data_IF_565469201576
#
_entry.id   IF_565469201576
#
_cell.length_a   1.000
_cell.length_b   1.000
_cell.length_c   1.000
_cell.angle_alpha   90.00
_cell.angle_beta   90.00
_cell.angle_gamma   90.00
#
_symmetry.space_group_name_H-M   'P 1'
#
loop_
_entity.id
_entity.type
_entity.pdbx_description
1 polymer ?
#
# COMPACT_ATOMS: atom_id res chain seq x y z
N UNK A 1 9.50 14.03 6.09
CA UNK A 1 9.62 13.36 5.03
C UNK A 1 10.39 12.28 5.08
N UNK A 2 10.82 10.88 5.16
CA UNK A 2 11.27 9.99 4.77
C UNK A 2 10.14 9.41 3.39
N UNK A 3 10.98 8.74 2.78
CA UNK A 3 10.39 8.04 1.71
C UNK A 3 9.80 6.51 2.01
N UNK A 4 8.46 6.20 2.36
CA UNK A 4 8.05 5.22 3.00
C UNK A 4 7.82 4.08 1.57
N UNK A 5 8.19 4.41 0.63
CA UNK A 5 8.18 3.50 -0.43
C UNK A 5 9.34 3.21 -0.79
N UNK A 6 10.81 3.49 -0.42
CA UNK A 6 12.21 3.10 -0.99
C UNK A 6 12.35 2.04 0.53
N UNK A 7 11.35 2.45 1.64
CA UNK A 7 12.20 1.24 3.08
C UNK A 7 11.90 0.09 2.57
N UNK A 8 12.54 -0.61 3.31
CA UNK A 8 13.16 -1.93 3.32
C UNK A 8 12.82 -3.30 4.36
N UNK A 9 12.51 -4.17 4.13
CA UNK A 9 11.74 -4.90 5.50
C UNK A 9 13.46 -5.62 5.99
N UNK A 10 13.37 -5.07 7.19
CA UNK A 10 14.10 -5.52 8.24
C UNK A 10 15.40 -3.99 8.85
N UNK A 11 14.77 -3.31 8.21
CA UNK A 11 15.45 -1.69 8.37
C UNK A 11 14.68 -1.25 9.76
N UNK A 12 15.51 -0.58 10.91
CA UNK A 12 15.77 -0.41 12.29
C UNK A 12 14.49 0.95 12.19
N UNK A 13 13.44 1.22 12.85
CA UNK A 13 12.39 1.73 13.43
C UNK A 13 12.22 2.18 14.64
N UNK A 14 12.09 3.75 15.10
CA UNK A 14 11.35 3.87 16.49
C UNK A 14 10.15 4.00 15.89
N UNK A 15 9.26 3.95 17.17
CA UNK A 15 8.17 4.59 17.38
C UNK A 15 8.03 5.36 18.17
N UNK A 16 7.30 6.57 18.04
CA UNK A 16 7.67 7.65 19.16
C UNK A 16 5.79 8.11 19.53
N UNK A 17 5.92 8.41 20.87
CA UNK A 17 4.18 8.49 21.17
C UNK A 17 4.42 9.29 22.81
N UNK A 18 3.07 9.07 23.29
CA UNK A 18 3.09 9.19 24.58
C UNK A 18 1.74 8.24 25.46
N UNK A 19 2.39 6.93 25.28
CA UNK A 19 1.37 6.06 26.01
C UNK A 19 1.22 6.04 27.03
N UNK A 20 0.11 6.04 27.58
CA UNK A 20 -0.82 6.21 29.31
C UNK A 20 -0.50 7.06 29.38
N UNK A 21 -0.73 8.65 29.01
CA UNK A 21 -0.01 10.17 29.62
C UNK A 21 1.51 10.13 30.47
N UNK A 22 2.13 9.12 30.18
CA UNK A 22 3.72 8.87 30.52
C UNK A 22 4.97 9.58 29.83
N UNK A 23 4.73 10.68 29.66
CA UNK A 23 5.83 11.60 28.89
C UNK A 23 6.38 11.23 27.36
N UNK A 24 6.96 11.18 26.48
CA UNK A 24 7.40 10.65 24.76
C UNK A 24 8.06 9.35 25.45
N UNK A 25 7.52 8.79 24.81
CA UNK A 25 8.06 7.70 25.08
C UNK A 25 8.15 6.80 23.47
N UNK A 26 9.54 6.28 23.81
CA UNK A 26 10.26 5.63 22.28
C UNK A 26 10.57 4.24 22.12
N UNK A 27 10.04 3.57 21.01
CA UNK A 27 10.33 2.27 21.40
C UNK A 27 10.91 1.47 20.24
N UNK A 28 12.23 0.63 19.85
CA UNK A 28 12.77 0.54 19.01
C UNK A 28 12.15 -0.88 18.39
N UNK A 29 12.16 -0.91 16.74
CA UNK A 29 11.66 -2.23 16.41
C UNK A 29 12.50 -2.38 14.39
N UNK A 30 11.68 -3.09 14.05
CA UNK A 30 12.24 -3.25 12.36
C UNK A 30 10.93 -3.21 11.37
N UNK A 31 11.21 -2.71 10.20
CA UNK A 31 10.37 -2.93 9.48
C UNK A 31 9.83 -4.58 8.95
N UNK A 32 8.77 -4.99 9.65
CA UNK A 32 8.15 -6.42 9.61
C UNK A 32 7.63 -7.03 8.31
N UNK A 33 7.36 -6.40 7.65
CA UNK A 33 6.12 -5.92 6.42
C UNK A 33 5.32 -5.04 5.60
N UNK A 34 5.36 -4.70 4.20
CA UNK A 34 5.28 -3.79 3.72
C UNK A 34 3.43 -4.18 3.13
N UNK A 35 2.65 -2.99 3.26
CA UNK A 35 1.50 -3.14 2.03
C UNK A 35 0.84 -4.62 2.86
N UNK A 36 0.54 -4.08 4.23
CA UNK A 36 -0.11 -5.27 5.34
C UNK A 36 -1.76 -4.88 5.04
N UNK A 37 -2.33 -5.89 4.73
CA UNK A 37 -4.13 -5.23 4.62
C UNK A 37 -4.50 -6.12 5.91
N UNK A 38 -5.37 -5.34 6.84
CA UNK A 38 -5.63 -5.44 7.95
C UNK A 38 -7.22 -6.10 8.51
N UNK A 39 -7.67 -6.46 7.19
CA UNK A 39 -8.75 -6.89 6.68
C UNK A 39 -9.47 -7.13 5.39
N UNK A 40 -9.02 -8.27 4.89
CA UNK A 40 -9.18 -9.00 3.66
C UNK A 40 -10.48 -8.92 3.07
N UNK A 41 -11.50 -8.42 3.72
CA UNK A 41 -12.72 -8.83 3.62
C UNK A 41 -13.34 -7.57 3.19
N UNK A 42 -12.95 -6.59 3.90
CA UNK A 42 -13.08 -5.20 4.15
C UNK A 42 -12.74 -4.84 2.48
N UNK A 43 -13.95 -3.96 1.81
CA UNK A 43 -13.23 -3.15 0.36
C UNK A 43 -12.48 -1.85 0.43
N UNK A 44 -11.88 -1.51 1.94
CA UNK A 44 -10.82 -0.35 2.46
C UNK A 44 -9.41 -0.70 2.16
N UNK A 45 -9.46 -1.45 1.09
CA UNK A 45 -7.75 -1.76 1.41
C UNK A 45 -6.87 -0.63 1.52
N UNK A 46 -6.76 -1.42 2.56
CA UNK A 46 -5.84 0.01 3.77
C UNK A 46 -4.12 -1.25 3.15
N UNK A 47 -3.40 0.03 3.36
CA UNK A 47 -1.74 -0.83 3.09
C UNK A 47 -1.01 0.07 4.41
N UNK A 48 -0.33 -0.82 5.43
CA UNK A 48 0.47 -0.37 6.34
C UNK A 48 1.45 -0.81 6.22
N UNK A 49 2.46 0.23 6.66
CA UNK A 49 3.67 -0.64 7.19
C UNK A 49 3.79 -1.59 9.06
N UNK A 50 4.37 -2.69 8.76
CA UNK A 50 4.08 -3.43 9.77
C UNK A 50 5.61 -3.28 10.64
N UNK A 51 5.54 -3.41 12.14
CA UNK A 51 6.64 -3.15 12.96
C UNK A 51 6.67 -4.03 13.64
N UNK A 52 7.64 -4.63 14.26
CA UNK A 52 7.54 -5.16 15.72
C UNK A 52 7.97 -4.16 17.08
N UNK A 53 7.77 -3.04 16.40
CA UNK A 53 8.20 -1.47 17.84
C UNK A 53 7.14 -1.79 18.32
N UNK A 54 7.20 -1.88 19.95
CA UNK A 54 6.17 -1.92 20.68
C UNK A 54 5.09 -0.63 20.40
N UNK A 55 4.28 -0.77 19.91
CA UNK A 55 3.06 0.56 19.96
C UNK A 55 2.22 0.15 21.13
N UNK A 56 1.26 1.07 21.85
CA UNK A 56 0.38 0.61 22.71
C UNK A 56 -0.64 1.90 22.86
N UNK A 57 -1.53 1.87 23.21
CA UNK A 57 -2.52 3.27 23.59
C UNK A 57 -1.72 4.43 24.19
N UNK A 58 -2.22 5.51 22.98
CA UNK A 58 -1.61 6.66 23.40
C UNK A 58 -0.03 6.53 22.61
N UNK A 59 0.24 6.13 21.53
CA UNK A 59 1.43 5.99 20.71
C UNK A 59 0.54 6.15 19.25
N UNK A 60 -0.93 6.28 18.79
CA UNK A 60 -1.62 6.39 18.05
C UNK A 60 -1.47 8.24 17.64
N UNK A 61 -1.28 8.25 16.67
CA UNK A 61 -0.69 9.12 15.84
C UNK A 61 0.77 10.15 15.54
N UNK A 62 1.19 8.93 16.86
CA UNK A 62 2.84 9.24 16.89
C UNK A 62 3.20 9.16 15.59
N UNK A 63 4.47 9.34 15.47
CA UNK A 63 5.37 9.62 14.56
C UNK A 63 6.31 7.82 14.56
N UNK A 64 6.21 6.95 13.37
CA UNK A 64 7.25 6.25 12.57
C UNK A 64 8.46 6.69 12.42
N UNK A 65 9.95 6.63 12.61
CA UNK A 65 10.75 7.26 11.86
C UNK A 65 12.05 6.05 11.68
N UNK A 66 13.03 6.27 10.85
CA UNK A 66 14.11 5.40 10.53
C UNK A 66 15.26 5.88 11.93
N UNK A 67 16.05 5.96 11.44
CA UNK A 67 17.43 5.72 11.88
C UNK A 67 18.29 7.61 11.59
N UNK A 68 17.97 7.56 10.81
CA UNK A 68 17.89 9.34 10.32
C UNK A 68 17.00 10.60 10.98
N UNK A 69 15.95 10.00 11.67
CA UNK A 69 14.99 10.86 12.27
C UNK A 69 13.73 11.25 11.46
N UNK A 70 14.05 10.81 10.13
CA UNK A 70 13.08 10.73 9.42
C UNK A 70 11.46 10.17 9.50
N UNK A 71 10.61 10.75 9.37
CA UNK A 71 9.49 10.28 9.43
C UNK A 71 8.83 9.75 8.22
N UNK A 72 8.98 8.26 8.64
CA UNK A 72 8.36 6.90 7.00
C UNK A 72 6.90 6.23 7.82
N UNK A 73 6.32 6.91 8.47
CA UNK A 73 4.71 6.42 9.03
C UNK A 73 4.18 7.75 10.10
N UNK A 74 3.06 7.37 10.01
CA UNK A 74 1.90 7.16 11.12
C UNK A 74 1.22 6.20 11.93
N UNK A 75 2.12 6.04 13.23
CA UNK A 75 1.66 4.57 14.09
C UNK A 75 -0.14 4.86 14.35
N UNK A 76 -0.32 3.95 14.15
CA UNK A 76 -2.10 3.77 14.16
C UNK A 76 -2.12 2.38 15.40
N UNK A 77 -3.70 2.55 15.28
CA UNK A 77 -4.20 1.23 15.97
C UNK A 77 -3.64 -0.48 15.73
N UNK A 78 -3.93 -0.76 16.58
CA UNK A 78 -3.29 -2.40 17.23
C UNK A 78 -4.26 -3.32 16.98
N UNK A 79 -4.36 -4.00 15.82
CA UNK A 79 -5.76 -5.29 15.83
C UNK A 79 -5.52 -5.90 17.12
N UNK A 80 -5.50 -5.50 18.28
CA UNK A 80 -5.32 -6.77 19.35
C UNK A 80 -6.59 -6.87 19.90
N UNK A 81 -7.27 -8.23 19.92
CA UNK A 81 -8.50 -8.72 20.98
C UNK A 81 -8.49 -8.40 22.45
N UNK A 82 -6.95 -8.13 22.65
CA UNK A 82 -6.88 -7.73 24.31
C UNK A 82 -6.68 -6.27 24.28
N UNK A 83 -6.48 -5.59 23.08
CA UNK A 83 -6.15 -3.66 23.64
C UNK A 83 -4.56 -3.75 23.95
N UNK A 84 -3.73 -4.88 24.17
CA UNK A 84 -2.52 -4.25 24.10
C UNK A 84 -1.32 -4.92 23.26
N UNK A 85 -0.16 -4.61 23.08
CA UNK A 85 0.58 -5.22 21.89
C UNK A 85 1.24 -6.23 22.33
N UNK A 86 0.87 -7.41 21.15
CA UNK A 86 1.20 -8.83 20.63
C UNK A 86 2.24 -9.32 19.56
N UNK A 87 3.34 -8.19 19.73
CA UNK A 87 4.23 -8.19 18.63
C UNK A 87 3.84 -7.72 17.39
N UNK A 88 3.31 -7.23 17.00
CA UNK A 88 2.66 -6.37 15.49
C UNK A 88 1.86 -5.28 16.08
N UNK A 89 2.76 -4.11 15.29
CA UNK A 89 2.16 -2.64 15.21
C UNK A 89 2.07 -2.15 13.88
N UNK A 90 1.02 -1.60 13.98
CA UNK A 90 1.01 -0.89 12.15
C UNK A 90 0.70 0.72 11.91
N UNK A 91 1.67 1.06 10.80
CA UNK A 91 1.31 2.77 10.75
C UNK A 91 1.20 3.08 9.25
N UNK A 92 0.59 3.89 9.30
CA UNK A 92 0.16 4.63 7.94
C UNK A 92 1.00 5.47 7.12
N UNK A 93 2.01 4.63 5.93
CA UNK A 93 3.23 4.96 4.91
C UNK A 93 3.42 6.50 4.71
N UNK A 94 4.18 7.12 5.49
CA UNK A 94 4.35 8.75 5.19
C UNK A 94 3.94 9.06 3.74
N UNK A 95 4.46 8.91 2.89
CA UNK A 95 3.95 9.18 1.22
C UNK A 95 2.15 9.50 1.27
N UNK A 96 1.62 8.50 1.58
CA UNK A 96 0.14 8.29 1.79
C UNK A 96 -0.26 9.44 2.29
N UNK A 97 0.44 9.74 3.86
CA UNK A 97 0.35 10.67 4.73
C UNK A 97 0.21 12.03 4.37
N UNK A 98 1.82 12.34 3.74
CA UNK A 98 1.68 13.35 3.30
C UNK A 98 1.16 14.17 1.72
N UNK A 99 0.85 12.95 1.47
CA UNK A 99 -0.06 13.39 -0.15
C UNK A 99 -1.39 13.69 0.47
N UNK A 100 -2.20 12.69 1.50
CA UNK A 100 -3.83 13.12 2.12
C UNK A 100 -3.74 14.85 2.54
N UNK A 101 -2.38 14.73 2.91
CA UNK A 101 -2.80 16.33 3.94
C UNK A 101 -2.88 17.38 2.82
N UNK A 102 -1.77 17.10 2.02
CA UNK A 102 -1.73 18.25 0.52
C UNK A 102 -2.83 18.23 0.10
N UNK A 103 -3.43 17.16 -0.21
CA UNK A 103 -4.56 17.21 -1.00
C UNK A 103 -5.83 17.90 -0.07
N UNK A 104 -6.08 17.93 1.46
CA UNK A 104 -6.67 18.01 1.93
C UNK A 104 -6.48 19.52 1.95
N UNK A 105 -5.25 20.22 2.40
CA UNK A 105 -5.25 22.21 2.02
C UNK A 105 -5.32 22.23 0.80
N UNK A 106 -5.38 21.50 -0.59
CA UNK A 106 -5.50 22.66 -1.44
C UNK A 106 -7.03 21.83 -2.04
N UNK A 107 -7.45 21.12 -1.65
CA UNK A 107 -8.81 20.43 -2.35
C UNK A 107 -9.33 20.38 -1.69
N UNK A 108 -9.73 20.55 -0.31
CA UNK A 108 -10.77 20.49 0.55
C UNK A 108 -10.95 19.15 0.63
N UNK A 109 -10.48 17.99 0.43
CA UNK A 109 -10.90 16.90 -0.15
C UNK A 109 -9.87 15.67 -0.59
N UNK A 110 -9.92 14.55 -0.34
CA UNK A 110 -8.38 13.56 -0.86
C UNK A 110 -8.62 13.30 -2.31
N UNK A 111 -7.78 13.37 -3.09
CA UNK A 111 -7.92 13.55 -4.73
C UNK A 111 -7.27 11.84 -4.72
N UNK A 112 -8.14 10.77 -5.52
CA UNK A 112 -8.03 9.11 -5.31
C UNK A 112 -7.36 9.23 -6.87
N UNK A 113 -6.12 8.61 -7.38
CA UNK A 113 -5.53 8.05 -8.64
C UNK A 113 -6.06 6.56 -9.00
N UNK A 114 -6.90 6.71 -9.71
CA UNK A 114 -7.38 4.77 -10.06
C UNK A 114 -7.11 4.38 -11.48
N UNK A 115 -6.22 3.57 -11.08
CA UNK A 115 -6.21 2.51 -12.31
C UNK A 115 -7.10 1.58 -13.38
N UNK A 116 -8.28 1.54 -12.59
CA UNK A 116 -9.46 0.71 -12.93
C UNK A 116 -9.69 -0.68 -13.12
N UNK A 117 -8.84 -1.19 -12.46
CA UNK A 117 -8.63 -2.70 -12.40
C UNK A 117 -9.32 -3.54 -11.11
N UNK A 118 -9.97 -4.47 -11.10
CA UNK A 118 -10.23 -5.39 -10.35
C UNK A 118 -9.55 -6.77 -10.62
N UNK A 119 -9.23 -7.54 -9.60
CA UNK A 119 -9.08 -8.81 -9.91
C UNK A 119 -8.48 -9.66 -8.35
N UNK A 120 -7.68 -10.44 -8.86
CA UNK A 120 -7.71 -11.39 -7.28
C UNK A 120 -5.94 -11.43 -7.47
N UNK A 121 -5.10 -12.01 -6.53
CA UNK A 121 -3.48 -12.23 -6.08
C UNK A 121 -3.56 -13.99 -6.39
N UNK A 122 -2.71 -13.96 -7.39
CA UNK A 122 -1.99 -15.18 -8.29
C UNK A 122 -1.61 -16.10 -6.75
N UNK A 123 -2.11 -16.96 -7.00
CA UNK A 123 -1.38 -18.59 -5.85
C UNK A 123 -1.26 -19.52 -6.89
N UNK A 124 -0.70 -20.12 -6.80
CA UNK A 124 -0.29 -21.63 -7.54
C UNK A 124 -1.69 -22.45 -7.39
N UNK A 125 -2.62 -22.45 -6.79
CA UNK A 125 -3.75 -23.38 -6.69
C UNK A 125 -4.66 -22.01 -7.97
N UNK A 126 -4.96 -21.04 -7.88
CA UNK A 126 -5.84 -20.30 -8.53
C UNK A 126 -5.06 -20.35 -10.12
N UNK A 127 -3.79 -20.38 -10.07
CA UNK A 127 -2.68 -20.30 -11.68
C UNK A 127 -3.04 -21.87 -12.08
N UNK A 128 -3.47 -22.71 -11.49
CA UNK A 128 -3.49 -24.00 -11.93
C UNK A 128 -5.43 -24.02 -12.72
N UNK A 129 -5.95 -23.74 -11.37
CA UNK A 129 -7.48 -23.57 -12.17
C UNK A 129 -7.63 -22.59 -13.97
N UNK A 130 -6.52 -21.50 -13.83
CA UNK A 130 -6.75 -20.87 -15.18
C UNK A 130 -5.73 -21.61 -15.85
N UNK A 131 -5.45 -22.74 -15.88
CA UNK A 131 -4.34 -23.28 -17.02
C UNK A 131 -2.69 -22.01 -17.08
N UNK A 132 -2.92 -21.04 -16.26
CA UNK A 132 -1.60 -20.12 -16.22
C UNK A 132 -0.24 -20.65 -15.50
N UNK A 133 1.26 -20.40 -15.99
CA UNK A 133 2.42 -20.79 -15.93
C UNK A 133 2.75 -19.92 -14.50
N UNK A 134 2.79 -19.07 -14.61
CA UNK A 134 2.43 -17.37 -13.47
C UNK A 134 1.74 -17.78 -12.25
N UNK A 135 2.60 -17.96 -11.16
CA UNK A 135 2.35 -18.31 -10.05
C UNK A 135 2.15 -17.08 -9.06
N UNK A 136 2.31 -15.88 -9.43
CA UNK A 136 3.16 -14.57 -9.02
C UNK A 136 2.17 -13.40 -9.31
N UNK A 137 1.47 -12.44 -8.59
CA UNK A 137 1.36 -11.03 -9.27
C UNK A 137 -0.23 -11.05 -9.43
N UNK A 138 -0.68 -9.42 -9.80
CA UNK A 138 -2.06 -9.64 -9.76
C UNK A 138 -3.09 -10.04 -10.76
N UNK A 139 -3.49 -11.04 -10.91
CA UNK A 139 -4.41 -11.00 -11.82
C UNK A 139 -5.67 -10.26 -11.97
N UNK A 140 -5.87 -9.58 -13.71
CA UNK A 140 -6.62 -8.96 -13.48
C UNK A 140 -7.90 -9.32 -14.20
N UNK A 141 -8.89 -9.24 -13.58
CA UNK A 141 -10.67 -9.55 -13.29
C UNK A 141 -11.12 -9.24 -14.68
N UNK A 142 -11.77 -8.02 -14.01
CA UNK A 142 -12.48 -6.96 -14.75
C UNK A 142 -11.47 -5.10 -14.71
N UNK A 143 -11.88 -5.25 -16.20
CA UNK A 143 -11.63 -3.60 -16.36
C UNK A 143 -12.40 -2.78 -16.50
N UNK A 144 -12.10 -1.68 -15.75
CA UNK A 144 -13.52 -0.49 -15.73
C UNK A 144 -13.37 0.48 -16.95
N UNK A 145 -14.53 0.67 -17.91
CA UNK A 145 -14.32 1.32 -19.11
C UNK A 145 -13.79 2.60 -18.72
N UNK A 146 -12.90 3.30 -20.12
CA UNK A 146 -12.37 4.38 -19.36
C UNK A 146 -11.65 4.98 -18.71
N UNK A 147 -11.42 3.91 -17.61
CA UNK A 147 -10.35 4.25 -16.54
C UNK A 147 -8.97 4.14 -17.18
N UNK A 148 -7.94 4.42 -16.38
CA UNK A 148 -6.52 4.28 -17.37
C UNK A 148 -5.87 3.12 -17.72
N UNK A 149 -6.26 2.18 -16.95
CA UNK A 149 -5.90 0.53 -17.39
C UNK A 149 -6.44 0.43 -18.93
N UNK A 150 -7.90 0.69 -19.06
CA UNK A 150 -8.87 0.54 -20.07
C UNK A 150 -8.35 1.09 -21.51
N UNK A 151 -7.92 2.72 -21.47
CA UNK A 151 -7.46 3.56 -22.38
C UNK A 151 -5.75 3.05 -22.52
N UNK A 152 -4.71 2.64 -21.46
CA UNK A 152 -3.62 2.24 -22.03
C UNK A 152 -3.62 0.62 -22.67
N UNK A 153 -4.97 -0.27 -23.27
CA UNK A 153 -5.03 -0.97 -23.05
C UNK A 153 -5.05 -2.54 -22.57
N UNK A 154 -5.08 -2.46 -21.46
CA UNK A 154 -4.82 -3.76 -20.55
C UNK A 154 -5.98 -4.57 -20.77
N UNK A 155 -6.28 -5.35 -20.50
CA UNK A 155 -7.08 -6.54 -20.76
C UNK A 155 -6.96 -7.62 -19.86
N UNK A 156 -8.49 -8.31 -19.41
CA UNK A 156 -8.77 -9.24 -18.72
C UNK A 156 -7.90 -10.26 -18.77
N UNK A 157 -7.18 -10.95 -17.87
CA UNK A 157 -6.31 -11.67 -18.10
C UNK A 157 -4.89 -11.65 -17.97
N UNK A 158 -4.48 -10.42 -18.29
CA UNK A 158 -3.38 -9.72 -17.91
C UNK A 158 -2.64 -10.25 -16.11
N UNK A 159 -1.36 -9.87 -15.89
CA UNK A 159 -1.05 -10.05 -14.42
C UNK A 159 -0.19 -9.10 -14.16
N UNK A 160 -0.46 -8.45 -13.60
CA UNK A 160 0.48 -7.34 -12.98
C UNK A 160 1.38 -7.84 -12.21
N UNK A 161 2.89 -7.72 -12.34
CA UNK A 161 4.40 -7.86 -12.13
C UNK A 161 4.80 -6.89 -10.67
N UNK A 162 4.95 -5.10 -11.47
CA UNK A 162 4.82 -4.14 -10.65
C UNK A 162 4.04 -2.97 -11.65
N UNK A 163 4.48 -1.74 -10.39
CA UNK A 163 3.44 -0.70 -11.35
C UNK A 163 4.94 -0.05 -10.43
N UNK A 164 5.37 1.04 -11.48
CA UNK A 164 6.56 1.40 -11.08
C UNK A 164 7.40 0.50 -10.80
N UNK A 165 8.59 0.99 -9.90
CA UNK A 165 9.55 0.00 -9.28
C UNK A 165 8.98 -0.68 -7.94
N UNK A 166 7.46 -0.84 -7.87
CA UNK A 166 7.01 -1.33 -6.62
C UNK A 166 6.05 -2.60 -7.04
N UNK A 167 6.98 -3.82 -6.58
CA UNK A 167 6.26 -5.15 -7.34
C UNK A 167 4.58 -5.32 -6.74
N UNK A 168 3.95 -6.37 -7.42
CA UNK A 168 2.51 -6.12 -7.26
C UNK A 168 2.48 -7.53 -7.41
N UNK A 169 1.91 -8.24 -6.19
CA UNK A 169 1.62 -9.75 -5.51
C UNK A 169 0.01 -9.41 -5.18
N UNK A 170 -0.52 -8.74 -4.81
CA UNK A 170 -1.72 -8.48 -3.89
C UNK A 170 -2.41 -6.67 -4.65
N UNK A 171 -4.13 -6.97 -4.01
CA UNK A 171 -4.26 -5.57 -4.59
C UNK A 171 -3.98 -4.79 -3.08
N UNK A 172 -3.37 -5.44 -2.23
CA UNK A 172 -3.33 -4.16 -1.06
C UNK A 172 -1.55 -3.62 -1.39
N UNK A 173 -0.81 -4.15 -1.98
CA UNK A 173 0.26 -4.01 -2.75
C UNK A 173 0.01 -2.97 -4.03
N UNK A 174 -0.60 -3.10 -4.59
CA UNK A 174 -1.41 -2.12 -5.79
C UNK A 174 -2.16 -0.61 -5.66
N UNK A 175 -2.90 -0.93 -4.24
CA UNK A 175 -4.07 0.01 -3.80
C UNK A 175 -3.24 0.68 -3.11
N UNK A 176 -1.85 0.37 -1.66
CA UNK A 176 -0.86 0.56 -1.07
C UNK A 176 -0.31 1.67 -2.29
N UNK A 177 0.46 1.36 -3.32
CA UNK A 177 1.05 2.50 -4.04
C UNK A 177 0.26 3.84 -4.56
N UNK A 178 -0.93 3.13 -5.42
CA UNK A 178 -1.31 4.35 -5.56
C UNK A 178 -2.43 5.38 -4.30
N UNK A 179 -2.25 5.09 -3.44
CA UNK A 179 -2.93 5.68 -2.33
C UNK A 179 -2.14 6.98 -2.38
N UNK A 180 -0.63 6.98 -2.79
CA UNK A 180 0.48 8.09 -2.93
C UNK A 180 -0.07 8.90 -4.30
N UNK A 181 -0.83 8.72 -5.22
CA UNK A 181 -1.38 8.98 -6.19
C UNK A 181 -2.44 9.50 -6.65
N UNK A 182 -2.16 10.97 -7.21
CA UNK A 182 -3.59 11.72 -7.74
C UNK A 182 -3.69 11.68 -9.14
N UNK A 183 -4.99 11.49 -9.18
CA UNK A 183 -5.65 11.99 -11.10
C UNK A 183 -4.70 12.55 -12.20
N UNK A 184 -4.39 11.81 -12.93
CA UNK A 184 -3.63 12.88 -13.97
C UNK A 184 -2.29 12.42 -14.22
N UNK A 185 -1.28 11.60 -12.44
CA UNK A 185 -0.43 10.97 -12.56
C UNK A 185 -0.02 10.01 -13.48
N UNK A 186 1.19 9.78 -13.78
CA UNK A 186 1.30 8.47 -14.80
C UNK A 186 2.00 8.02 -14.03
N UNK A 187 1.82 6.26 -14.40
CA UNK A 187 2.42 5.08 -14.03
C UNK A 187 3.51 4.05 -14.80
N UNK A 188 4.20 3.50 -14.42
CA UNK A 188 4.58 2.88 -15.56
C UNK A 188 4.21 1.09 -15.09
N UNK A 189 3.22 0.47 -15.61
CA UNK A 189 2.57 -1.03 -15.71
C UNK A 189 3.49 -1.80 -16.47
N UNK A 190 4.12 -2.95 -15.44
CA UNK A 190 4.53 -3.83 -16.37
C UNK A 190 3.42 -5.33 -15.78
N UNK A 191 3.11 -5.82 -16.99
CA UNK A 191 1.92 -6.81 -16.66
C UNK A 191 2.65 -8.39 -17.70
N UNK A 192 2.16 -9.31 -17.82
CA UNK A 192 2.62 -10.70 -18.35
C UNK A 192 1.01 -10.63 -19.40
N UNK A 193 1.65 -10.79 -20.71
CA UNK A 193 0.26 -11.24 -21.16
C UNK A 193 0.50 -12.19 -22.52
N UNK A 194 0.26 -13.23 -22.80
CA UNK A 194 0.73 -14.38 -23.70
C UNK A 194 2.15 -14.99 -23.35
N UNK A 195 2.64 -14.89 -22.03
CA UNK A 195 3.81 -15.41 -21.83
C UNK A 195 4.96 -14.24 -21.94
N UNK A 196 5.01 -13.06 -22.25
CA UNK A 196 5.16 -11.94 -22.59
C UNK A 196 5.18 -10.93 -21.84
N UNK A 197 5.93 -10.14 -21.05
CA UNK A 197 6.51 -9.08 -20.49
C UNK A 197 6.46 -7.78 -21.18
N UNK A 198 5.46 -7.37 -21.07
CA UNK A 198 4.81 -5.96 -21.21
C UNK A 198 4.59 -4.94 -20.79
N UNK A 199 5.37 -3.46 -20.84
CA UNK A 199 5.44 -2.43 -19.86
C UNK A 199 4.50 -1.46 -20.91
N UNK A 200 3.61 -0.58 -20.24
CA UNK A 200 2.79 0.49 -21.25
C UNK A 200 2.59 1.53 -19.75
N UNK A 201 2.71 2.54 -19.57
CA UNK A 201 2.55 4.05 -19.14
C UNK A 201 0.71 4.39 -19.15
N UNK A 202 0.39 4.25 -18.23
CA UNK A 202 -0.87 4.68 -17.81
C UNK A 202 -1.54 5.55 -17.08
N UNK A 203 -2.03 6.77 -17.55
CA UNK A 203 -2.60 7.49 -16.62
C UNK A 203 -3.53 7.41 -15.67
N UNK A 204 -3.63 7.81 -14.26
CA UNK A 204 -4.78 7.41 -13.42
C UNK A 204 -5.77 8.05 -13.76
N UNK A 205 -6.65 7.80 -13.23
CA UNK A 205 -8.41 8.66 -13.04
C UNK A 205 -8.85 8.88 -11.75
N UNK A 206 -9.71 10.10 -11.78
CA UNK A 206 -10.54 10.48 -10.79
C UNK A 206 -11.35 8.96 -11.07
N UNK A 207 -11.89 8.79 -9.47
CA UNK A 207 -13.25 8.02 -9.20
C UNK A 207 -14.34 9.96 -9.77
N UNK A 208 -15.60 9.25 -10.97
CA UNK A 208 -16.89 9.86 -11.55
C UNK A 208 -17.65 9.39 -10.62
N UNK A 209 -17.59 9.01 -9.53
CA UNK A 209 -18.62 9.22 -8.29
C UNK A 209 -18.73 10.22 -7.44
#
# INVERSE_FOLDING_TARGET
>A
FGDSDSTLIGEWVLAVGNPYNLNSTVTAGIISSKSRDLNEFDQKNQSFIQTDAAVNFGNSGGALVNIQGELIGINTLIQSMTGGYVGYSFAVPSNTVRKIFEDILEYGDVQKGLLGVRGVALRSSYSKQLKIDETEGFYIDVIEPGFGADNAGLQKGDIIKSVDDVKINRFSDLSGYLSSKRPGDKVSVKYIRDKQLITVSVTLKKDSN
#
